data_IF_447143526971
#
_entry.id   IF_447143526971
#
_cell.length_a   1.000
_cell.length_b   1.000
_cell.length_c   1.000
_cell.angle_alpha   90.00
_cell.angle_beta   90.00
_cell.angle_gamma   90.00
#
_symmetry.space_group_name_H-M   'P 1'
#
loop_
_entity.id
_entity.type
_entity.pdbx_description
1 polymer ?
#
# COMPACT_ATOMS: atom_id res chain seq x y z
N UNK A 1 -2.33 4.41 7.28
CA UNK A 1 -0.92 4.57 6.77
C UNK A 1 -0.59 4.13 5.40
N UNK A 2 -1.16 2.61 5.20
CA UNK A 2 -0.70 1.87 3.65
C UNK A 2 -1.16 2.57 2.43
N UNK A 3 -2.54 3.01 3.03
CA UNK A 3 -3.38 3.77 1.79
C UNK A 3 -2.55 5.26 1.23
N UNK A 4 -2.14 6.14 2.50
CA UNK A 4 -1.73 7.21 2.45
C UNK A 4 -0.44 7.17 1.67
N UNK A 5 0.79 5.96 2.20
CA UNK A 5 1.89 6.27 1.43
C UNK A 5 1.18 5.86 -0.15
N UNK A 6 0.31 4.98 -0.90
CA UNK A 6 -0.01 4.65 -2.13
C UNK A 6 -0.30 5.83 -2.70
N UNK A 7 -1.02 6.73 -2.05
CA UNK A 7 -1.95 8.26 -2.57
C UNK A 7 -0.66 8.67 -2.95
N UNK A 8 0.38 9.15 -1.84
CA UNK A 8 1.60 9.91 -1.62
C UNK A 8 2.92 9.52 -3.10
N UNK A 9 2.63 8.32 -3.18
CA UNK A 9 3.27 7.59 -4.66
C UNK A 9 2.61 7.61 -5.75
N UNK A 10 1.86 7.25 -5.92
CA UNK A 10 1.04 7.01 -7.07
C UNK A 10 -0.13 8.24 -7.81
N UNK A 11 0.11 9.25 -6.46
CA UNK A 11 -0.96 10.86 -7.05
C UNK A 11 -2.89 9.68 -6.64
N UNK A 12 -3.05 8.49 -6.67
CA UNK A 12 -4.41 8.28 -6.94
C UNK A 12 -5.08 7.75 -5.64
N UNK A 13 -5.64 7.00 -5.62
CA UNK A 13 -6.60 6.17 -4.11
C UNK A 13 -6.38 4.93 -4.59
N UNK A 14 -5.93 3.80 -3.67
CA UNK A 14 -6.13 2.13 -4.38
C UNK A 14 -7.36 1.91 -4.39
N UNK A 15 -8.47 2.48 -4.20
CA UNK A 15 -9.78 2.40 -4.49
C UNK A 15 -10.40 3.60 -4.74
N UNK A 16 -11.30 3.26 -5.37
CA UNK A 16 -12.08 4.68 -6.03
C UNK A 16 -12.65 4.92 -4.73
N UNK A 17 -12.93 6.21 -4.37
CA UNK A 17 -14.06 6.77 -3.67
C UNK A 17 -15.69 6.67 -4.13
N UNK A 18 -16.50 5.65 -3.30
CA UNK A 18 -17.85 5.65 -3.43
C UNK A 18 -18.32 6.32 -2.63
N UNK A 19 -19.70 7.26 -3.27
CA UNK A 19 -20.44 8.42 -2.56
C UNK A 19 -21.00 7.59 -1.42
N UNK A 20 -21.21 6.74 -1.11
CA UNK A 20 -21.94 5.71 -0.79
C UNK A 20 -21.38 4.36 0.17
N UNK A 21 -21.87 4.39 1.11
CA UNK A 21 -21.44 3.05 2.46
C UNK A 21 -21.07 2.01 1.76
N UNK A 22 -21.79 1.32 0.67
CA UNK A 22 -21.30 -0.07 0.17
C UNK A 22 -19.61 0.11 -0.46
N UNK A 23 -19.43 1.55 -0.68
CA UNK A 23 -18.05 1.62 -0.99
C UNK A 23 -16.86 1.48 0.02
N UNK A 24 -16.89 1.82 1.14
CA UNK A 24 -16.82 1.48 2.18
C UNK A 24 -15.88 0.06 2.88
N UNK A 25 -17.59 -0.60 2.26
CA UNK A 25 -17.95 -2.42 2.62
C UNK A 25 -16.29 -2.68 1.60
N UNK A 26 -16.79 -2.53 0.35
CA UNK A 26 -16.01 -2.69 -0.68
C UNK A 26 -14.48 -2.55 -0.82
N UNK A 27 -13.53 -2.02 0.15
CA UNK A 27 -12.46 -1.94 0.27
C UNK A 27 -11.35 -3.01 1.06
N UNK A 28 -12.35 -3.80 1.46
CA UNK A 28 -12.66 -5.22 2.41
C UNK A 28 -12.15 -5.91 1.21
N UNK A 29 -12.97 -6.30 0.06
CA UNK A 29 -13.23 -7.41 -1.06
C UNK A 29 -12.34 -7.04 -1.80
N UNK A 30 -11.66 -6.06 -2.62
CA UNK A 30 -11.10 -5.90 -3.54
C UNK A 30 -9.67 -5.25 -3.31
N UNK A 31 -8.67 -6.20 -4.15
CA UNK A 31 -7.47 -6.14 -3.75
C UNK A 31 -7.05 -4.44 -4.55
N UNK A 32 -6.28 -3.69 -4.29
CA UNK A 32 -5.73 -2.55 -4.75
C UNK A 32 -4.63 -2.34 -5.69
N UNK A 33 -5.33 -1.79 -6.68
CA UNK A 33 -4.17 -1.79 -8.11
C UNK A 33 -2.58 -2.02 -7.70
N UNK A 34 -1.43 -2.65 -7.92
CA UNK A 34 -0.28 -2.85 -7.51
C UNK A 34 0.47 -1.49 -7.99
N UNK A 35 0.91 -0.96 -7.26
CA UNK A 35 1.96 0.00 -6.94
C UNK A 35 2.65 0.55 -8.46
N UNK A 36 3.19 -0.33 -8.73
CA UNK A 36 4.23 -0.76 -9.61
C UNK A 36 3.33 -0.09 -11.35
N UNK A 37 2.09 -0.70 -10.91
CA UNK A 37 1.18 -0.20 -12.52
C UNK A 37 1.20 2.02 -12.63
N UNK A 38 1.43 2.09 -11.66
CA UNK A 38 1.04 3.43 -11.50
C UNK A 38 2.94 4.53 -11.04
N UNK A 39 3.64 3.47 -10.84
CA UNK A 39 5.32 4.26 -10.09
C UNK A 39 5.88 2.75 -10.15
N UNK A 40 6.41 2.45 -11.83
CA UNK A 40 7.13 1.36 -12.41
C UNK A 40 8.69 1.58 -11.39
N UNK A 41 9.09 2.81 -11.50
CA UNK A 41 10.24 3.26 -10.91
C UNK A 41 10.64 2.98 -9.05
N UNK A 42 9.53 2.70 -8.36
CA UNK A 42 9.30 2.33 -6.77
C UNK A 42 9.93 1.05 -6.60
N UNK A 43 11.16 1.37 -5.67
CA UNK A 43 11.69 0.10 -5.20
C UNK A 43 10.60 -1.18 -5.36
N UNK A 44 11.02 -2.18 -5.26
CA UNK A 44 9.60 -3.20 -5.36
C UNK A 44 9.27 -3.67 -3.63
N UNK A 45 10.79 -3.61 -2.39
CA UNK A 45 10.60 -4.07 -1.40
C UNK A 45 9.41 -3.00 -0.85
N UNK A 46 9.66 -2.10 -1.34
CA UNK A 46 9.27 -0.57 -0.57
C UNK A 46 7.36 -1.03 -1.15
N UNK A 47 7.39 -1.27 -2.13
CA UNK A 47 5.97 -1.56 -2.96
C UNK A 47 5.25 -2.30 -2.77
N UNK A 48 5.63 -3.31 -2.16
CA UNK A 48 5.29 -4.37 -1.24
C UNK A 48 4.79 -4.49 0.50
N UNK A 49 5.74 -3.62 0.34
CA UNK A 49 5.53 -3.13 1.98
C UNK A 49 4.34 -2.32 2.26
N UNK A 50 4.08 -1.38 1.56
CA UNK A 50 2.89 0.28 1.00
C UNK A 50 1.62 -1.61 0.99
N UNK A 51 1.60 -2.41 -0.38
CA UNK A 51 0.62 -2.94 -0.31
C UNK A 51 0.75 -4.06 1.33
N UNK A 52 0.96 -4.76 1.58
CA UNK A 52 1.31 -5.49 2.89
C UNK A 52 0.69 -4.31 4.11
N UNK A 53 0.60 -3.46 4.18
CA UNK A 53 0.23 -1.94 4.94
C UNK A 53 -1.65 -2.37 4.71
N UNK A 54 -2.01 -2.53 3.34
CA UNK A 54 -3.60 -2.71 2.88
C UNK A 54 -4.42 -3.29 2.86
N UNK A 55 -3.49 -4.81 3.34
CA UNK A 55 -4.55 -6.13 3.55
C UNK A 55 -5.79 -6.34 4.18
N UNK A 56 -6.30 -6.79 3.51
CA UNK A 56 -7.77 -6.91 4.46
C UNK A 56 -8.16 -7.51 5.67
N UNK A 57 -7.46 -8.74 5.83
CA UNK A 57 -7.30 -9.41 7.04
C UNK A 57 -6.11 -8.52 7.65
N UNK A 58 -6.68 -7.94 9.10
CA UNK A 58 -5.60 -7.00 9.91
C UNK A 58 -4.24 -7.96 10.27
N UNK A 59 -4.82 -9.17 10.51
CA UNK A 59 -3.73 -10.33 10.68
C UNK A 59 -2.43 -10.34 10.21
N UNK A 60 -2.87 -10.04 8.92
CA UNK A 60 -1.79 -10.16 7.15
C UNK A 60 -0.93 -9.22 7.17
N UNK A 61 -1.38 -7.78 7.92
CA UNK A 61 -0.41 -6.31 8.39
C UNK A 61 0.72 -6.78 8.81
N UNK A 62 1.36 -5.81 8.67
CA UNK A 62 2.14 -5.21 9.75
C UNK A 62 1.58 -5.38 10.98
N UNK A 63 2.18 -5.68 12.34
CA UNK A 63 1.63 -6.21 13.50
C UNK A 63 2.30 -4.90 14.17
N UNK A 64 3.42 -3.91 13.83
CA UNK A 64 3.48 -2.69 14.50
C UNK A 64 3.92 -2.14 13.43
N UNK A 65 4.43 -0.74 13.49
CA UNK A 65 5.26 0.35 12.90
C UNK A 65 6.26 -0.78 12.74
N UNK A 66 6.99 -1.09 13.81
CA UNK A 66 8.01 -1.45 13.90
C UNK A 66 8.31 -2.21 12.89
N UNK A 67 7.79 -3.47 12.89
CA UNK A 67 7.82 -4.95 11.71
C UNK A 67 7.37 -3.77 10.55
N UNK A 68 7.05 -2.95 10.31
CA UNK A 68 7.63 -2.55 8.75
C UNK A 68 8.51 -1.53 8.68
N UNK A 69 9.12 -0.65 9.24
CA UNK A 69 10.03 -0.32 9.37
C UNK A 69 11.53 -1.35 8.77
N UNK A 70 11.13 -2.51 10.03
CA UNK A 70 12.30 -3.20 9.90
C UNK A 70 12.29 -4.29 8.30
N UNK A 71 10.66 -4.13 7.82
CA UNK A 71 10.71 -5.02 6.29
C UNK A 71 11.70 -4.04 4.90
N UNK A 72 11.47 -2.73 5.40
CA UNK A 72 11.90 -2.05 4.74
C UNK A 72 13.53 -1.37 4.73
N UNK A 73 14.23 -2.31 5.75
CA UNK A 73 15.05 -1.87 6.69
C UNK A 73 16.61 -1.57 5.28
N UNK A 74 16.60 -2.51 4.38
CA UNK A 74 17.35 -2.43 3.47
C UNK A 74 17.43 -1.72 2.01
N UNK A 75 16.01 -0.85 2.16
CA UNK A 75 15.58 -0.19 1.22
C UNK A 75 16.68 1.22 1.15
N UNK A 76 17.75 1.72 0.44
CA UNK A 76 18.54 2.82 0.28
C UNK A 76 17.86 3.71 -0.02
N UNK A 77 16.59 3.81 -1.27
CA UNK A 77 16.14 4.86 -2.21
C UNK A 77 14.77 3.97 -2.41
N UNK A 78 13.58 5.12 -2.68
CA UNK A 78 12.53 4.87 -2.91
C UNK A 78 12.33 4.36 -4.39
N UNK A 79 13.79 4.63 -5.00
CA UNK A 79 13.48 4.40 -6.29
C UNK A 79 14.83 3.34 -6.37
N UNK A 80 14.30 2.57 -7.64
CA UNK A 80 15.24 1.53 -8.41
C UNK A 80 16.41 2.38 -8.63
N UNK A 81 18.18 2.01 -8.25
CA UNK A 81 19.16 2.23 -8.26
C UNK A 81 19.83 2.18 -9.76
#
# INVERSE_FOLDING_TARGET
FGVSMYEMFSFDLPWQRGQDGLAAMSHGQSKPPPLSKHCPWVEPTLAAAIHKCMEAEPEKRFSSMKSFLNAIRSVKSERVS
#
